data_IF_745152447467
#
_entry.id   IF_745152447467
#
_cell.length_a   1.000
_cell.length_b   1.000
_cell.length_c   1.000
_cell.angle_alpha   90.00
_cell.angle_beta   90.00
_cell.angle_gamma   90.00
#
_symmetry.space_group_name_H-M   'P 1'
#
loop_
_entity.id
_entity.type
_entity.pdbx_description
1 polymer ?
#
# COMPACT_ATOMS: atom_id res chain seq x y z
N UNK A 1 -51.14 -16.05 -7.98
CA UNK A 1 -50.49 -16.13 -6.67
C UNK A 1 -49.18 -16.96 -6.50
N UNK A 2 -47.99 -16.14 -7.00
CA UNK A 2 -46.63 -16.86 -6.61
C UNK A 2 -46.30 -17.79 -7.33
N UNK A 3 -45.81 -17.51 -8.97
CA UNK A 3 -45.02 -18.65 -9.25
C UNK A 3 -43.28 -18.08 -9.80
N UNK A 4 -42.54 -18.01 -8.49
CA UNK A 4 -40.90 -17.47 -8.09
C UNK A 4 -40.03 -18.53 -8.86
N UNK A 5 -39.48 -18.77 -9.89
CA UNK A 5 -38.34 -19.25 -9.95
C UNK A 5 -37.07 -18.83 -9.67
N UNK A 6 -36.35 -19.21 -7.73
CA UNK A 6 -35.77 -19.12 -7.48
C UNK A 6 -34.55 -20.19 -7.82
N UNK A 7 -33.45 -19.15 -8.54
CA UNK A 7 -32.30 -19.57 -8.64
C UNK A 7 -31.01 -19.33 -7.70
N UNK A 8 -30.60 -20.53 -7.10
CA UNK A 8 -29.31 -20.34 -6.56
C UNK A 8 -28.53 -19.78 -7.34
N UNK A 9 -27.72 -18.89 -6.66
CA UNK A 9 -26.70 -18.23 -7.33
C UNK A 9 -25.43 -19.08 -6.30
N UNK A 10 -24.69 -19.55 -7.32
CA UNK A 10 -23.49 -20.70 -6.95
C UNK A 10 -22.47 -19.63 -6.78
N UNK A 11 -22.37 -20.30 -5.14
CA UNK A 11 -21.15 -19.24 -4.95
C UNK A 11 -19.67 -19.72 -5.89
N UNK A 12 -18.85 -18.42 -6.17
CA UNK A 12 -17.60 -18.99 -6.27
C UNK A 12 -16.51 -19.53 -6.10
N UNK A 13 -16.47 -20.79 -6.88
CA UNK A 13 -15.29 -21.45 -6.48
C UNK A 13 -13.93 -20.73 -5.36
N UNK A 14 -13.66 -21.58 -4.72
CA UNK A 14 -12.05 -20.34 -4.02
C UNK A 14 -11.18 -20.94 -5.13
N UNK A 15 -11.00 -19.11 -5.37
CA UNK A 15 -9.79 -19.26 -5.84
C UNK A 15 -8.22 -19.10 -5.61
N UNK A 16 -7.55 -20.11 -5.29
CA UNK A 16 -6.70 -20.61 -4.36
C UNK A 16 -5.11 -19.80 -5.44
N UNK A 17 -5.06 -19.76 -6.66
CA UNK A 17 -4.44 -19.18 -7.43
C UNK A 17 -4.16 -17.40 -7.08
N UNK A 18 -5.65 -16.95 -6.81
CA UNK A 18 -5.75 -15.58 -6.51
C UNK A 18 -5.38 -14.76 -5.76
N UNK A 19 -6.07 -15.51 -4.84
CA UNK A 19 -5.78 -15.40 -3.64
C UNK A 19 -4.24 -16.15 -3.06
N UNK A 20 -3.18 -16.73 -3.60
CA UNK A 20 -1.91 -16.58 -3.79
C UNK A 20 -1.00 -15.52 -4.02
N UNK A 21 -1.77 -14.82 -5.69
CA UNK A 21 -1.24 -13.69 -6.27
C UNK A 21 -1.27 -12.53 -5.31
N UNK A 22 -2.63 -12.27 -4.79
CA UNK A 22 -3.07 -11.42 -3.89
C UNK A 22 -2.24 -10.98 -2.71
N UNK A 23 -1.80 -12.34 -1.97
CA UNK A 23 -0.59 -12.53 -0.95
C UNK A 23 1.05 -12.41 -1.19
N UNK A 24 1.61 -12.47 -2.59
CA UNK A 24 2.59 -12.43 -2.92
C UNK A 24 2.84 -11.08 -3.61
N UNK A 25 1.90 -10.40 -4.30
CA UNK A 25 1.45 -8.75 -4.22
C UNK A 25 1.67 -7.89 -3.32
N UNK A 26 1.11 -8.36 -1.94
CA UNK A 26 0.81 -7.83 -0.60
C UNK A 26 2.52 -7.59 -0.28
N UNK A 27 3.34 -8.96 -0.28
CA UNK A 27 4.95 -9.07 0.21
C UNK A 27 5.33 -8.36 -0.32
N UNK A 28 5.53 -7.89 -2.10
CA UNK A 28 6.59 -7.21 -2.80
C UNK A 28 6.28 -5.76 -2.48
N UNK A 29 5.04 -5.46 -2.63
CA UNK A 29 4.58 -4.37 -2.14
C UNK A 29 5.44 -3.29 -0.86
N UNK A 30 5.23 -4.58 0.26
CA UNK A 30 5.89 -3.90 1.42
C UNK A 30 7.67 -3.94 1.38
N UNK A 31 8.05 -5.11 0.90
CA UNK A 31 9.83 -5.36 0.47
C UNK A 31 9.82 -3.36 -0.23
N UNK A 32 8.93 -3.29 -1.43
CA UNK A 32 9.80 -2.23 -2.05
C UNK A 32 9.42 -0.87 -1.48
N UNK A 33 8.08 -1.16 -0.54
CA UNK A 33 7.86 0.70 0.01
C UNK A 33 9.02 0.68 1.34
N UNK A 34 9.64 -0.71 1.83
CA UNK A 34 10.86 -0.39 2.86
C UNK A 34 11.99 -0.39 2.27
N UNK A 35 12.52 -0.61 0.98
CA UNK A 35 13.66 -0.22 0.34
C UNK A 35 13.52 0.96 0.26
N UNK A 36 12.42 1.66 0.00
CA UNK A 36 12.13 3.20 -0.37
C UNK A 36 12.56 4.09 0.44
N UNK A 37 11.92 3.06 1.74
CA UNK A 37 12.33 4.05 3.20
C UNK A 37 14.15 3.84 3.78
N UNK A 38 14.23 2.55 3.18
CA UNK A 38 16.07 2.36 3.71
C UNK A 38 16.49 3.58 2.41
N UNK A 39 16.31 3.95 1.76
CA UNK A 39 17.45 4.75 0.86
C UNK A 39 16.93 6.02 1.26
N UNK A 40 15.89 6.65 2.17
CA UNK A 40 15.62 7.90 2.21
C UNK A 40 16.88 7.81 3.57
N UNK A 41 16.36 6.98 3.88
CA UNK A 41 17.08 7.09 5.89
C UNK A 41 18.31 7.18 5.37
N UNK A 42 18.82 6.65 4.73
CA UNK A 42 20.53 6.27 3.79
C UNK A 42 21.28 7.63 3.39
N UNK A 43 20.12 8.54 2.93
CA UNK A 43 20.31 10.07 2.09
C UNK A 43 20.79 11.06 3.64
N UNK A 44 19.81 10.67 4.44
CA UNK A 44 20.05 11.09 6.24
C UNK A 44 20.54 10.59 7.27
N UNK A 45 21.93 9.76 6.76
CA UNK A 45 22.63 9.03 8.00
C UNK A 45 24.02 9.89 8.91
N UNK A 46 24.00 11.01 7.88
CA UNK A 46 25.16 11.46 8.27
C UNK A 46 24.76 12.78 9.09
N UNK A 47 23.00 13.39 9.31
CA UNK A 47 22.56 13.98 9.62
C UNK A 47 22.00 14.32 11.69
N UNK A 48 22.75 14.39 12.06
CA UNK A 48 22.47 14.31 13.85
C UNK A 48 21.70 15.75 14.05
N UNK A 49 20.92 15.44 15.47
CA UNK A 49 20.21 16.31 16.69
C UNK A 49 20.87 15.39 17.95
N UNK A 50 21.25 16.95 18.51
CA UNK A 50 21.65 16.00 20.16
C UNK A 50 22.47 15.05 19.98
N UNK A 51 23.30 14.33 19.04
CA UNK A 51 24.09 13.51 18.84
C UNK A 51 23.39 12.10 17.99
N UNK A 52 22.25 12.44 18.40
CA UNK A 52 21.31 11.16 17.69
C UNK A 52 21.00 11.64 16.05
N UNK A 53 20.88 10.21 14.97
CA UNK A 53 20.39 10.80 14.19
C UNK A 53 19.31 11.45 14.25
N UNK A 54 18.91 12.39 13.23
CA UNK A 54 18.27 13.70 12.78
C UNK A 54 16.39 12.61 12.57
N UNK A 55 17.11 11.98 11.21
CA UNK A 55 15.19 11.05 10.56
C UNK A 55 15.43 9.86 11.12
N UNK A 56 14.75 9.10 11.64
CA UNK A 56 14.33 7.54 12.17
C UNK A 56 13.15 7.08 11.77
N UNK A 57 13.15 5.95 11.60
CA UNK A 57 11.92 5.15 11.10
C UNK A 57 11.14 5.29 12.97
N UNK A 58 9.65 5.45 12.49
CA UNK A 58 9.12 5.51 13.66
C UNK A 58 7.44 4.85 13.35
N UNK A 59 7.94 3.58 13.50
CA UNK A 59 6.54 2.52 13.14
C UNK A 59 5.87 2.48 11.50
N UNK A 60 4.47 2.64 12.06
CA UNK A 60 3.84 2.56 10.45
C UNK A 60 2.86 3.54 10.48
N UNK A 61 2.40 3.80 9.41
CA UNK A 61 0.55 4.47 9.15
C UNK A 61 -0.37 3.43 9.24
N UNK A 62 -1.29 3.47 9.72
CA UNK A 62 -2.84 2.58 9.39
C UNK A 62 -3.04 2.08 8.40
N UNK A 63 -2.97 0.80 8.47
CA UNK A 63 -3.67 -0.07 7.06
C UNK A 63 -4.18 0.28 6.35
N UNK A 64 -4.17 0.52 5.09
CA UNK A 64 -5.38 0.75 4.19
C UNK A 64 -5.05 -0.46 2.45
N UNK A 65 -6.57 -0.30 2.27
CA UNK A 65 -6.52 -1.00 0.65
C UNK A 65 -6.66 -0.47 -0.61
N UNK A 66 -5.87 -1.08 -1.40
CA UNK A 66 -5.87 -0.22 -2.68
C UNK A 66 -6.11 -1.31 -3.64
N UNK A 67 -7.52 -0.76 -4.78
CA UNK A 67 -7.59 -1.14 -5.61
C UNK A 67 -6.74 -1.61 -6.73
N UNK A 68 -6.43 -2.97 -7.40
CA UNK A 68 -5.65 -3.39 -8.06
C UNK A 68 -6.68 -4.39 -9.15
N UNK A 69 -5.62 -4.67 -10.48
CA UNK A 69 -5.94 -5.69 -11.35
C UNK A 69 -6.53 -6.90 -10.31
N UNK A 70 -6.07 -7.32 -9.22
CA UNK A 70 -5.97 -8.43 -8.43
C UNK A 70 -7.23 -8.43 -7.46
N UNK A 71 -7.80 -7.06 -7.52
CA UNK A 71 -8.79 -6.73 -6.42
C UNK A 71 -8.00 -5.95 -5.58
N UNK A 72 -8.47 -6.06 -4.12
CA UNK A 72 -8.17 -5.33 -3.04
C UNK A 72 -6.63 -5.76 -2.48
N UNK A 73 -5.65 -4.91 -2.11
CA UNK A 73 -4.75 -5.40 -1.86
C UNK A 73 -4.05 -4.56 -0.64
N UNK A 74 -4.38 -5.09 0.65
CA UNK A 74 -3.66 -4.22 2.07
C UNK A 74 -2.40 -3.72 1.95
N UNK A 75 -2.33 -2.19 2.11
CA UNK A 75 -0.58 -1.52 2.22
C UNK A 75 -0.65 -0.82 3.50
N UNK A 76 0.53 -1.04 4.42
CA UNK A 76 1.07 -0.76 5.01
C UNK A 76 2.00 0.16 4.90
N UNK A 77 2.46 1.51 4.91
CA UNK A 77 3.62 2.28 4.69
C UNK A 77 3.91 2.73 6.02
N UNK A 78 5.42 2.27 6.05
CA UNK A 78 6.12 2.97 7.21
C UNK A 78 6.22 4.41 7.61
N UNK A 79 6.29 4.67 8.51
CA UNK A 79 6.58 6.44 9.65
C UNK A 79 7.26 7.05 9.33
N UNK A 80 8.06 7.43 9.25
CA UNK A 80 9.83 8.60 9.33
C UNK A 80 8.97 9.57 10.57
N UNK A 81 10.13 9.71 11.63
CA UNK A 81 9.99 10.91 12.62
C UNK A 81 11.28 11.95 11.93
N UNK A 82 11.08 13.06 11.72
CA UNK A 82 12.65 13.66 11.65
C UNK A 82 12.44 15.04 13.15
N UNK A 83 13.67 15.10 13.86
CA UNK A 83 13.98 15.27 14.81
C UNK A 83 14.64 17.23 14.56
N UNK A 84 14.54 17.29 13.11
CA UNK A 84 15.44 18.41 12.76
C UNK A 84 14.90 19.96 12.89
N UNK A 85 13.58 19.42 12.37
CA UNK A 85 12.60 20.54 12.37
C UNK A 85 12.55 20.91 11.35
N UNK A 86 13.21 20.26 9.83
CA UNK A 86 13.06 20.70 8.94
C UNK A 86 11.84 19.94 7.68
N UNK A 87 10.98 19.18 8.47
CA UNK A 87 9.50 19.05 7.95
C UNK A 87 10.14 17.98 7.47
N UNK A 88 10.83 16.94 7.54
CA UNK A 88 10.76 15.65 6.25
C UNK A 88 9.91 14.59 6.75
N UNK A 89 9.52 14.40 5.50
CA UNK A 89 8.48 13.54 5.45
C UNK A 89 9.03 11.97 4.50
N UNK A 90 8.46 10.99 4.77
CA UNK A 90 8.43 9.61 3.91
C UNK A 90 6.83 9.95 3.34
N UNK A 91 7.07 9.92 1.65
CA UNK A 91 6.00 9.91 0.79
C UNK A 91 6.74 8.53 -0.33
N UNK A 92 6.00 7.21 0.03
CA UNK A 92 6.07 6.52 -0.71
C UNK A 92 6.13 6.82 -2.52
N UNK A 93 6.99 6.67 -3.17
CA UNK A 93 6.76 6.49 -4.65
C UNK A 93 5.86 5.84 -5.16
N UNK A 94 5.93 4.47 -4.54
CA UNK A 94 5.24 3.14 -5.49
C UNK A 94 3.59 3.83 -4.66
N UNK A 95 3.48 3.73 -3.86
CA UNK A 95 2.08 4.03 -3.12
C UNK A 95 1.73 5.47 -2.18
N UNK A 96 1.79 6.77 -3.45
CA UNK A 96 1.57 7.92 -2.85
C UNK A 96 0.51 7.99 -2.03
N UNK A 97 0.28 9.19 -0.70
CA UNK A 97 -0.78 9.35 0.14
C UNK A 97 -2.42 9.26 -0.47
N UNK A 98 -2.73 8.54 -0.18
CA UNK A 98 -4.55 8.70 -0.68
C UNK A 98 -5.09 7.88 -2.25
N UNK A 99 -3.57 7.24 -2.46
CA UNK A 99 -4.19 6.57 -3.50
C UNK A 99 -5.20 5.37 -3.70
N UNK A 100 -6.15 4.97 -4.11
CA UNK A 100 -7.31 4.42 -3.82
C UNK A 100 -7.37 3.22 -5.39
N UNK A 101 -6.70 3.36 -6.05
CA UNK A 101 -6.86 2.81 -7.31
C UNK A 101 -5.29 2.56 -8.14
N UNK A 102 -5.09 1.66 -8.72
CA UNK A 102 -3.62 1.22 -9.89
C UNK A 102 -3.82 2.41 -11.04
N UNK A 103 -3.17 3.12 -11.10
CA UNK A 103 -3.55 3.70 -12.82
C UNK A 103 -3.89 2.96 -14.14
N UNK A 104 -3.53 1.67 -13.90
CA UNK A 104 -4.26 1.08 -15.20
C UNK A 104 -5.92 0.68 -15.04
N UNK A 105 -6.15 0.94 -13.85
CA UNK A 105 -7.80 0.85 -13.41
C UNK A 105 -7.99 1.85 -13.43
N UNK A 106 -7.44 2.94 -13.46
CA UNK A 106 -7.83 4.27 -13.34
C UNK A 106 -8.43 4.20 -14.91
N UNK A 107 -7.40 4.40 -15.81
CA UNK A 107 -7.31 4.07 -16.97
C UNK A 107 -8.59 2.93 -17.96
N UNK A 108 -8.39 2.33 -17.03
CA UNK A 108 -9.42 1.40 -17.52
C UNK A 108 -10.87 1.20 -17.13
N UNK A 109 -11.34 2.42 -16.53
CA UNK A 109 -12.93 3.05 -16.50
C UNK A 109 -12.83 4.04 -17.36
N UNK A 110 -13.75 3.53 -18.61
CA UNK A 110 -13.75 4.29 -19.93
C UNK A 110 -15.07 5.41 -19.58
N UNK A 111 -14.60 6.06 -19.68
CA UNK A 111 -15.55 7.96 -20.36
C UNK A 111 -17.03 6.89 -20.02
N UNK A 112 -17.87 7.22 -19.15
CA UNK A 112 -19.18 6.73 -18.87
C UNK A 112 -19.84 7.73 -18.46
#
# INVERSE_FOLDING_TARGET
>A
MNESNVVELKAPAADALGELLKEGARQLLAQAIEAEVAEMLAQYADQTVDGKRAVVRNGYLPERSIQTGLGDVPVKVPKVRDRSGQGIKFNSKLVPPYLKRAKNLEEFIPWL
#
